data_IF_123349085681
#
_entry.id   IF_123349085681
#
_cell.length_a   1.000
_cell.length_b   1.000
_cell.length_c   1.000
_cell.angle_alpha   90.00
_cell.angle_beta   90.00
_cell.angle_gamma   90.00
#
_symmetry.space_group_name_H-M   'P 1'
#
loop_
_entity.id
_entity.type
_entity.pdbx_description
1 polymer ?
#
# COMPACT_ATOMS: atom_id res chain seq x y z
N UNK A 1 -19.65 -7.34 12.29
CA UNK A 1 -20.72 -9.12 11.80
C UNK A 1 -19.30 -9.75 11.19
N UNK A 2 -19.36 -10.46 11.79
CA UNK A 2 -18.47 -11.78 11.24
C UNK A 2 -18.38 -12.41 9.74
N UNK A 3 -17.26 -11.33 9.17
CA UNK A 3 -16.85 -11.93 7.97
C UNK A 3 -16.80 -13.61 7.47
N UNK A 4 -18.07 -13.85 6.76
CA UNK A 4 -17.87 -15.67 6.97
C UNK A 4 -16.76 -16.33 6.84
N UNK A 5 -15.64 -15.67 5.91
CA UNK A 5 -14.13 -16.57 5.70
C UNK A 5 -13.23 -15.58 5.94
N UNK A 6 -12.25 -16.06 6.82
CA UNK A 6 -11.31 -14.99 6.99
C UNK A 6 -10.33 -14.76 6.14
N UNK A 7 -9.97 -13.11 5.87
CA UNK A 7 -9.05 -12.61 4.65
C UNK A 7 -8.24 -13.58 4.83
N UNK A 8 -7.45 -13.10 3.49
CA UNK A 8 -6.01 -14.10 3.46
C UNK A 8 -5.18 -12.65 2.87
N UNK A 9 -4.14 -12.16 3.80
CA UNK A 9 -3.38 -11.14 3.27
C UNK A 9 -1.79 -11.85 2.91
N UNK A 10 -1.56 -11.93 1.80
CA UNK A 10 0.26 -12.53 1.43
C UNK A 10 0.89 -11.06 1.18
N UNK A 11 2.50 -10.90 2.37
CA UNK A 11 2.73 -10.12 2.72
C UNK A 11 4.07 -10.64 3.15
N UNK A 12 5.01 -9.44 3.15
CA UNK A 12 6.15 -9.30 3.33
C UNK A 12 6.24 -8.18 4.26
N UNK A 13 6.45 -8.19 6.10
CA UNK A 13 6.51 -7.20 6.67
C UNK A 13 7.47 -5.78 6.27
N UNK A 14 8.55 -5.43 5.52
CA UNK A 14 8.94 -4.69 5.40
C UNK A 14 8.91 -4.02 3.93
N UNK A 15 7.47 -4.15 3.20
CA UNK A 15 6.98 -3.59 2.48
C UNK A 15 5.71 -2.90 2.40
N UNK A 16 5.02 -2.54 1.15
CA UNK A 16 3.83 -1.91 1.38
C UNK A 16 2.90 -2.64 1.95
N UNK A 17 2.74 -4.12 2.03
CA UNK A 17 2.01 -5.16 2.51
C UNK A 17 1.49 -4.48 4.09
N UNK A 18 2.49 -3.41 4.95
CA UNK A 18 2.19 -3.02 6.09
C UNK A 18 1.30 -2.49 6.08
N UNK A 19 1.02 -1.45 4.39
CA UNK A 19 -0.24 -0.69 4.97
C UNK A 19 -1.64 -1.89 5.37
N UNK A 20 -1.76 -2.87 4.71
CA UNK A 20 -3.04 -3.45 4.61
C UNK A 20 -2.89 -4.61 5.45
N UNK A 21 -2.09 -4.62 6.65
CA UNK A 21 -1.79 -5.16 7.59
C UNK A 21 -2.26 -4.51 9.09
N UNK A 22 -2.09 -3.06 8.64
CA UNK A 22 -2.40 -1.68 9.48
C UNK A 22 -3.87 -1.56 9.67
N UNK A 23 -4.89 -1.77 8.25
CA UNK A 23 -6.29 -1.60 8.17
C UNK A 23 -6.70 -2.62 8.52
N UNK A 24 -5.87 -3.94 8.18
CA UNK A 24 -6.49 -4.87 8.94
C UNK A 24 -6.84 -5.07 10.53
N UNK A 25 -5.87 -4.50 11.37
CA UNK A 25 -5.44 -4.70 12.94
C UNK A 25 -6.45 -3.82 13.00
N UNK A 26 -6.67 -2.03 12.17
CA UNK A 26 -7.89 -1.20 12.81
C UNK A 26 -8.89 -1.29 12.59
N UNK A 27 -8.94 -2.62 11.91
CA UNK A 27 -10.57 -2.87 11.63
C UNK A 27 -11.11 -3.71 12.45
N UNK A 28 -10.12 -4.79 12.94
CA UNK A 28 -10.35 -6.03 13.78
C UNK A 28 -10.82 -7.13 12.89
N UNK A 29 -10.99 -7.19 11.35
CA UNK A 29 -11.61 -7.78 10.41
C UNK A 29 -10.15 -9.22 10.76
N UNK A 30 -10.93 -10.51 10.56
CA UNK A 30 -10.23 -11.52 10.93
C UNK A 30 -9.57 -11.87 9.63
N UNK A 31 -8.29 -12.28 9.89
CA UNK A 31 -7.02 -12.35 9.01
C UNK A 31 -6.46 -13.47 8.99
N UNK A 32 -5.72 -14.24 7.63
CA UNK A 32 -4.64 -15.06 7.90
C UNK A 32 -3.62 -14.47 6.84
N UNK A 33 -2.83 -13.65 7.87
CA UNK A 33 -1.02 -13.67 7.20
C UNK A 33 -0.03 -14.39 6.50
N UNK A 34 0.05 -14.21 5.37
CA UNK A 34 0.89 -15.58 4.50
C UNK A 34 1.98 -14.82 4.05
N UNK A 35 3.02 -15.01 4.75
CA UNK A 35 4.56 -14.76 4.50
C UNK A 35 5.25 -15.01 3.29
N UNK A 36 5.31 -13.75 2.70
CA UNK A 36 5.71 -13.85 1.11
C UNK A 36 7.11 -13.33 0.77
N UNK A 37 7.90 -14.13 0.53
CA UNK A 37 9.63 -13.48 0.48
C UNK A 37 9.49 -13.04 -1.16
N UNK A 38 9.79 -12.02 -1.29
CA UNK A 38 9.89 -11.06 -2.53
C UNK A 38 11.31 -11.80 -3.05
N UNK A 39 12.31 -11.80 -2.73
CA UNK A 39 13.58 -12.19 -3.23
C UNK A 39 14.28 -13.65 -2.97
N UNK A 40 13.58 -14.35 -3.13
CA UNK A 40 13.88 -15.77 -3.56
C UNK A 40 13.48 -16.65 -4.99
N UNK A 41 14.36 -17.51 -4.78
CA UNK A 41 14.08 -18.61 -5.84
C UNK A 41 12.47 -18.74 -5.92
N UNK A 42 12.67 -19.14 -7.12
CA UNK A 42 11.06 -19.55 -7.70
C UNK A 42 10.89 -20.65 -7.44
N UNK A 43 11.70 -21.71 -6.85
CA UNK A 43 10.90 -22.87 -6.34
C UNK A 43 10.70 -22.90 -4.54
N UNK A 44 11.07 -22.11 -4.25
CA UNK A 44 10.80 -21.99 -2.75
C UNK A 44 8.94 -21.32 -3.01
N UNK A 45 8.25 -22.50 -2.18
CA UNK A 45 6.78 -22.55 -2.07
C UNK A 45 6.18 -20.45 -1.57
N UNK A 46 7.12 -20.17 -1.02
CA UNK A 46 6.90 -18.90 -0.25
C UNK A 46 7.15 -18.02 -1.15
N UNK A 47 7.93 -18.06 -1.89
CA UNK A 47 8.38 -17.17 -3.20
C UNK A 47 7.30 -16.07 -3.73
N UNK A 48 7.45 -14.86 -3.96
CA UNK A 48 6.73 -14.17 -4.59
C UNK A 48 6.63 -14.43 -6.17
N UNK A 49 7.84 -15.07 -6.84
CA UNK A 49 7.90 -15.78 -7.90
C UNK A 49 7.92 -17.52 -7.90
N UNK A 50 7.16 -17.73 -7.27
CA UNK A 50 6.93 -18.82 -7.31
C UNK A 50 5.26 -19.23 -8.28
N UNK A 51 5.32 -20.09 -8.97
CA UNK A 51 4.27 -19.95 -10.08
C UNK A 51 2.51 -19.89 -9.49
N UNK A 52 2.50 -20.79 -8.22
CA UNK A 52 1.13 -20.75 -7.54
C UNK A 52 0.55 -19.09 -6.98
N UNK A 53 2.04 -18.28 -6.85
CA UNK A 53 1.82 -16.73 -6.25
C UNK A 53 1.65 -15.92 -7.29
N UNK A 54 2.44 -16.34 -8.43
CA UNK A 54 2.14 -15.81 -10.06
C UNK A 54 0.64 -16.01 -10.25
N UNK A 55 0.05 -16.98 -9.93
CA UNK A 55 -1.21 -16.99 -10.32
C UNK A 55 -2.45 -15.88 -9.80
N UNK A 56 -2.18 -15.66 -8.41
CA UNK A 56 -2.71 -14.33 -7.65
C UNK A 56 -2.05 -13.18 -7.94
N UNK A 57 -1.47 -12.90 -8.20
CA UNK A 57 -0.44 -11.56 -8.60
C UNK A 57 0.77 -11.95 -9.24
N UNK A 58 0.48 -11.16 -10.94
CA UNK A 58 1.73 -11.45 -12.28
C UNK A 58 2.76 -10.60 -11.92
N UNK A 59 2.92 -9.64 -11.10
CA UNK A 59 3.64 -8.69 -11.20
C UNK A 59 4.73 -9.23 -10.12
N UNK A 60 4.56 -10.23 -9.23
CA UNK A 60 5.31 -11.15 -8.57
C UNK A 60 5.41 -9.76 -7.11
N UNK A 61 4.97 -9.31 -6.85
CA UNK A 61 4.78 -8.18 -5.98
C UNK A 61 3.98 -8.45 -4.35
N UNK A 62 4.49 -7.82 -3.25
CA UNK A 62 2.75 -7.65 -2.27
C UNK A 62 2.65 -6.58 -2.04
N UNK A 63 1.52 -6.28 -1.21
CA UNK A 63 0.81 -7.29 -0.70
C UNK A 63 -0.22 -7.58 -2.20
N UNK A 64 -1.03 -9.19 -1.69
CA UNK A 64 -2.09 -9.44 -2.24
C UNK A 64 -3.50 -10.06 -1.13
N UNK A 65 -4.15 -9.40 -1.03
CA UNK A 65 -5.54 -9.98 -0.56
C UNK A 65 -6.45 -10.53 -1.51
N UNK A 66 -6.85 -11.92 -1.04
CA UNK A 66 -7.67 -12.72 -1.12
C UNK A 66 -8.70 -12.56 -0.23
N UNK A 67 -10.19 -12.84 -0.40
CA UNK A 67 -11.85 -12.50 -0.16
C UNK A 67 -12.11 -13.71 -1.03
N UNK A 68 -12.17 -14.85 -0.44
CA UNK A 68 -13.36 -15.77 -1.25
C UNK A 68 -12.42 -16.37 -2.48
N UNK A 69 -12.85 -15.86 -3.61
CA UNK A 69 -12.49 -16.04 -5.20
C UNK A 69 -12.39 -14.43 -5.27
N UNK A 70 -12.18 -13.28 -4.74
CA UNK A 70 -11.68 -12.18 -5.16
C UNK A 70 -10.17 -12.12 -4.93
N UNK A 71 -9.43 -11.52 -6.14
CA UNK A 71 -8.15 -11.19 -5.89
C UNK A 71 -7.96 -9.69 -5.89
N UNK A 72 -7.60 -9.37 -4.99
CA UNK A 72 -7.04 -7.82 -5.08
C UNK A 72 -5.74 -7.88 -5.19
N UNK A 73 -4.73 -7.10 -5.77
CA UNK A 73 -3.77 -5.92 -5.69
C UNK A 73 -3.85 -5.13 -5.04
N UNK A 74 -2.38 -4.14 -5.22
CA UNK A 74 -2.32 -2.76 -5.21
C UNK A 74 -2.70 -2.39 -3.58
N UNK A 75 -1.90 -1.68 -3.15
CA UNK A 75 -1.78 -1.83 -1.29
C UNK A 75 -2.96 -0.77 -1.41
N UNK A 76 -2.79 0.20 -1.73
CA UNK A 76 -4.35 1.15 -2.21
C UNK A 76 -5.53 0.79 -1.88
N UNK A 77 -5.36 0.29 -2.74
CA UNK A 77 -7.30 -0.69 -3.35
C UNK A 77 -6.99 -1.61 -2.19
N UNK A 78 -6.39 -2.02 -1.93
CA UNK A 78 -6.59 -3.32 -0.71
C UNK A 78 -7.24 -2.27 0.54
N UNK A 79 -6.11 -1.77 1.04
CA UNK A 79 -6.68 -0.60 2.15
C UNK A 79 -8.46 -0.08 2.09
N UNK A 80 -8.15 0.42 0.73
CA UNK A 80 -10.15 0.88 0.74
C UNK A 80 -10.71 -0.46 0.58
N UNK A 81 -10.36 -1.41 0.34
CA UNK A 81 -11.51 -2.59 0.19
C UNK A 81 -11.41 -2.90 1.62
N UNK A 82 -10.63 -3.00 2.60
CA UNK A 82 -10.90 -3.29 4.16
C UNK A 82 -11.67 -2.18 4.68
N UNK A 83 -11.45 -1.06 4.64
CA UNK A 83 -12.11 0.17 5.18
C UNK A 83 -13.70 0.10 4.16
N UNK A 84 -13.90 -0.17 3.33
CA UNK A 84 -15.36 -0.78 3.24
C UNK A 84 -16.07 -1.72 3.69
N UNK A 85 -15.20 -2.82 4.10
CA UNK A 85 -15.52 -3.87 4.58
C UNK A 85 -16.14 -3.87 6.10
N UNK A 86 -14.93 -2.94 6.70
CA UNK A 86 -15.54 -2.12 8.07
C UNK A 86 -16.31 -0.95 8.25
N UNK A 87 -17.10 -0.23 7.87
CA UNK A 87 -17.46 1.14 7.43
C UNK A 87 -17.22 1.86 8.76
N UNK A 88 -17.27 0.88 9.84
CA UNK A 88 -17.66 1.43 11.43
C UNK A 88 -16.03 1.80 11.92
N UNK A 89 -15.12 1.20 11.14
CA UNK A 89 -13.70 2.16 11.20
C UNK A 89 -13.88 3.57 11.02
N UNK A 90 -14.58 4.19 10.20
CA UNK A 90 -14.52 5.43 9.44
C UNK A 90 -13.25 5.51 8.87
N UNK A 91 -12.34 4.52 8.60
CA UNK A 91 -11.05 4.67 7.44
C UNK A 91 -11.26 5.43 6.26
N UNK A 92 -12.81 5.33 5.53
CA UNK A 92 -12.49 6.46 4.68
C UNK A 92 -14.01 7.48 4.98
N UNK A 93 -13.98 8.41 4.94
CA UNK A 93 -14.83 9.48 4.81
C UNK A 93 -16.20 8.84 3.69
N UNK A 94 -17.63 9.65 4.61
CA UNK A 94 -18.80 9.47 3.44
C UNK A 94 -18.86 10.71 3.04
N UNK A 95 -18.74 12.01 3.40
CA UNK A 95 -19.11 13.56 2.99
C UNK A 95 -18.16 13.68 1.49
N UNK A 96 -19.18 13.85 0.34
CA UNK A 96 -18.76 14.37 -0.56
C UNK A 96 -17.42 15.12 -0.90
N UNK A 97 -17.51 16.22 0.19
CA UNK A 97 -16.18 16.66 0.63
C UNK A 97 -14.99 16.58 0.61
N UNK A 98 -15.45 15.23 2.12
CA UNK A 98 -14.14 14.54 2.52
C UNK A 98 -13.50 13.66 1.75
N UNK A 99 -14.63 12.95 0.66
CA UNK A 99 -14.20 11.97 0.17
C UNK A 99 -13.34 12.61 -1.22
N UNK A 100 -13.66 13.53 -1.89
CA UNK A 100 -12.62 14.11 -2.41
C UNK A 100 -11.34 14.89 -2.18
N UNK A 101 -11.15 15.40 -0.96
CA UNK A 101 -9.99 15.25 -0.27
C UNK A 101 -8.96 13.80 0.20
N UNK A 102 -9.73 12.43 0.49
CA UNK A 102 -9.29 11.56 0.71
C UNK A 102 -8.70 10.94 -0.52
N UNK A 103 -9.50 11.36 -1.86
CA UNK A 103 -8.60 11.18 -3.11
C UNK A 103 -7.71 11.94 -3.78
N UNK A 104 -7.87 12.73 -3.57
CA UNK A 104 -6.56 13.92 -3.70
C UNK A 104 -5.79 13.76 -3.19
N UNK A 105 -5.47 13.49 -1.80
CA UNK A 105 -4.53 13.26 -0.84
C UNK A 105 -4.09 11.71 -1.15
N UNK A 106 -4.61 10.46 -1.59
CA UNK A 106 -4.07 9.18 -1.64
C UNK A 106 -3.65 8.79 -3.55
N UNK A 107 -4.13 10.00 -4.07
CA UNK A 107 -3.47 10.38 -5.67
C UNK A 107 -2.15 10.22 -5.50
N UNK A 108 -2.08 12.00 -4.06
CA UNK A 108 -0.74 12.82 -4.55
C UNK A 108 0.36 11.41 -3.45
N UNK A 109 -0.44 11.05 -2.61
CA UNK A 109 0.99 10.12 -1.84
C UNK A 109 1.68 9.12 -2.63
N UNK A 110 0.53 8.51 -3.65
CA UNK A 110 1.13 7.35 -4.71
C UNK A 110 2.05 7.84 -5.89
N UNK A 111 1.72 9.03 -6.04
CA UNK A 111 1.61 9.54 -7.50
C UNK A 111 3.26 10.90 -7.55
N UNK A 112 3.30 11.41 -6.02
CA UNK A 112 4.04 12.25 -6.10
C UNK A 112 5.45 12.34 -4.62
N UNK A 113 4.62 11.69 -3.69
CA UNK A 113 5.16 11.28 -2.38
C UNK A 113 5.96 10.40 -2.48
N UNK A 114 5.41 9.11 -3.01
CA UNK A 114 5.80 7.63 -2.93
C UNK A 114 6.78 7.15 -4.02
N UNK A 115 6.71 7.74 -5.22
CA UNK A 115 7.27 7.72 -6.50
C UNK A 115 8.38 7.65 -6.06
N UNK A 116 9.03 9.02 -5.66
CA UNK A 116 10.57 9.44 -6.11
C UNK A 116 11.49 8.06 -4.72
N UNK A 117 10.78 8.03 -3.93
CA UNK A 117 11.32 6.77 -2.82
C UNK A 117 11.57 5.76 -3.91
N UNK A 118 9.97 5.27 -4.30
CA UNK A 118 10.44 3.92 -5.37
C UNK A 118 11.42 4.05 -6.62
N UNK A 119 11.57 5.03 -7.24
CA UNK A 119 12.40 5.09 -8.48
C UNK A 119 13.76 5.01 -7.51
N UNK A 120 14.01 5.73 -6.42
CA UNK A 120 15.75 5.46 -5.90
C UNK A 120 15.17 3.88 -5.48
N UNK A 121 14.56 3.17 -4.35
CA UNK A 121 14.45 1.80 -4.39
C UNK A 121 14.90 1.26 -5.78
N UNK A 122 14.10 1.37 -7.01
CA UNK A 122 14.40 0.31 -8.04
C UNK A 122 15.71 0.45 -8.81
N UNK A 123 16.39 1.20 -8.63
CA UNK A 123 17.69 1.89 -9.20
C UNK A 123 18.77 1.35 -7.74
N UNK A 124 18.19 1.18 -6.90
CA UNK A 124 19.35 1.12 -5.47
C UNK A 124 19.34 -1.06 -5.22
N UNK A 125 17.98 -1.07 -5.84
CA UNK A 125 18.22 -2.87 -5.07
C UNK A 125 17.07 -4.01 -6.06
N UNK A 126 15.82 -2.73 -7.01
CA UNK A 126 15.00 -4.10 -7.20
C UNK A 126 15.05 -3.98 -8.55
N UNK A 127 15.89 -3.05 -9.24
CA UNK A 127 15.99 -3.69 -10.95
C UNK A 127 17.73 -4.23 -10.98
N UNK A 128 17.55 -5.60 -11.99
CA UNK A 128 19.16 -5.89 -12.36
C UNK A 128 20.20 -4.71 -12.39
N UNK A 129 21.00 -5.13 -12.37
CA UNK A 129 22.31 -3.76 -11.83
C UNK A 129 22.70 -3.33 -13.26
N UNK A 130 22.19 -3.80 -14.47
CA UNK A 130 22.39 -3.30 -16.42
C UNK A 130 21.68 -1.72 -15.85
N UNK A 131 20.42 -2.66 -15.57
CA UNK A 131 19.49 -1.40 -15.52
C UNK A 131 19.16 -0.64 -14.58
N UNK A 132 20.59 -0.76 -14.05
CA UNK A 132 20.42 0.68 -12.97
C UNK A 132 20.98 1.96 -13.14
N UNK A 133 20.71 3.21 -13.07
CA UNK A 133 21.17 4.38 -13.56
C UNK A 133 21.26 5.46 -11.95
N UNK A 134 22.49 5.46 -11.48
CA UNK A 134 22.99 6.45 -10.59
C UNK A 134 22.59 7.25 -10.77
N UNK A 135 22.20 8.52 -11.90
CA UNK A 135 21.66 9.49 -11.92
C UNK A 135 20.51 9.86 -11.22
N UNK A 136 19.74 8.76 -11.26
CA UNK A 136 18.32 8.85 -10.93
C UNK A 136 17.87 9.00 -9.81
N UNK A 137 19.08 9.06 -8.62
CA UNK A 137 19.28 9.70 -7.64
C UNK A 137 18.53 11.12 -6.81
N UNK A 138 19.79 12.07 -7.94
CA UNK A 138 19.07 13.18 -7.26
C UNK A 138 17.78 13.75 -7.93
N UNK A 139 17.62 13.18 -8.88
CA UNK A 139 16.05 13.72 -9.50
C UNK A 139 15.04 12.76 -8.54
N UNK A 140 15.06 12.14 -7.87
CA UNK A 140 14.47 11.26 -7.07
C UNK A 140 14.76 12.14 -5.72
N UNK A 141 15.91 12.63 -5.16
CA UNK A 141 15.93 13.62 -4.06
C UNK A 141 15.12 14.99 -4.70
N UNK A 142 15.38 15.12 -5.43
CA UNK A 142 14.82 16.35 -6.03
C UNK A 142 12.90 16.60 -6.09
N UNK A 143 12.77 15.73 -6.86
CA UNK A 143 11.24 15.20 -6.40
C UNK A 143 10.72 14.96 -5.05
N UNK A 144 11.47 13.88 -4.23
CA UNK A 144 11.08 14.28 -2.86
C UNK A 144 10.90 15.47 -2.46
N UNK A 145 11.63 16.45 -2.02
CA UNK A 145 11.97 17.31 -1.26
C UNK A 145 10.35 18.09 -2.22
N UNK A 146 9.97 17.94 -3.61
CA UNK A 146 8.90 18.90 -4.27
C UNK A 146 8.35 18.91 -3.33
N UNK A 147 7.73 17.06 -3.60
CA UNK A 147 6.26 16.61 -2.83
C UNK A 147 6.05 16.37 -1.02
N UNK A 148 7.81 16.21 -0.65
CA UNK A 148 7.04 16.82 0.90
C UNK A 148 6.81 18.46 0.99
N UNK A 149 7.24 19.40 0.57
CA UNK A 149 6.96 20.84 0.66
C UNK A 149 5.42 20.88 0.22
N UNK A 150 4.54 20.35 -0.99
CA UNK A 150 3.66 20.18 -1.43
C UNK A 150 2.87 19.70 -0.32
N UNK A 151 3.00 18.45 0.19
CA UNK A 151 2.16 17.62 1.09
C UNK A 151 1.93 18.78 2.38
N UNK A 152 2.98 19.71 2.90
CA UNK A 152 3.00 20.53 4.27
C UNK A 152 1.93 21.35 3.48
N UNK A 153 1.88 22.03 2.54
CA UNK A 153 0.75 22.86 1.63
C UNK A 153 -0.81 22.21 1.34
N UNK A 154 -0.60 21.05 1.73
CA UNK A 154 -1.85 20.17 1.64
C UNK A 154 -2.70 19.71 3.02
N UNK A 155 -1.56 19.22 3.86
CA UNK A 155 -2.47 19.00 5.36
C UNK A 155 -2.87 20.60 6.04
N UNK A 156 -4.05 20.26 6.29
CA UNK A 156 -4.27 21.11 7.37
C UNK A 156 -3.50 20.78 8.60
N UNK A 157 -3.88 22.07 9.33
CA UNK A 157 -3.43 21.86 10.82
C UNK A 157 -3.97 21.17 11.92
N UNK A 158 -4.21 19.98 11.95
CA UNK A 158 -5.32 18.66 12.28
C UNK A 158 -4.16 18.07 12.78
N UNK A 159 -4.79 17.16 13.71
CA UNK A 159 -4.73 15.68 14.39
C UNK A 159 -4.04 14.37 13.19
N UNK A 160 -5.03 14.91 12.38
CA UNK A 160 -4.47 13.91 11.24
C UNK A 160 -4.56 14.23 9.72
N UNK A 161 -4.41 13.57 9.18
CA UNK A 161 -3.91 13.94 7.95
C UNK A 161 -5.68 14.26 7.25
N UNK A 162 -6.55 13.53 7.52
CA UNK A 162 -8.26 14.16 7.20
C UNK A 162 -8.66 15.08 8.44
N UNK A 163 -8.46 15.63 8.53
CA UNK A 163 -9.01 16.67 9.89
C UNK A 163 -9.01 15.63 11.78
N UNK A 164 -9.53 15.86 12.25
CA UNK A 164 -9.73 15.09 13.93
C UNK A 164 -9.83 13.70 13.99
N UNK A 165 -9.89 13.13 12.27
CA UNK A 165 -10.23 11.57 12.82
C UNK A 165 -9.23 10.92 11.74
N UNK A 166 -9.05 9.70 12.79
CA UNK A 166 -7.53 9.18 12.03
C UNK A 166 -8.47 8.11 10.67
N UNK A 167 -7.67 8.44 9.64
CA UNK A 167 -8.43 7.57 8.30
C UNK A 167 -7.19 6.77 7.74
N UNK A 168 -7.65 5.90 6.44
CA UNK A 168 -6.83 5.06 5.39
C UNK A 168 -5.91 6.21 5.06
N UNK A 169 -5.65 7.32 4.81
CA UNK A 169 -4.64 8.17 4.52
C UNK A 169 -3.51 8.22 5.22
N UNK A 170 -3.76 8.38 6.92
CA UNK A 170 -2.75 8.16 7.70
C UNK A 170 -1.93 6.64 7.52
N UNK A 171 -2.55 5.85 7.26
CA UNK A 171 -2.07 4.71 6.92
C UNK A 171 -1.07 4.61 5.66
N UNK A 172 -1.26 5.51 4.44
CA UNK A 172 -0.33 5.53 3.44
C UNK A 172 0.59 6.44 3.44
#
# INVERSE_FOLDING_TARGET
MSHPTPLKLYGFGPSRSFRALWALEETGLAFEHIETALRKDATLENSAKHPNYLALNSQGKVPTLVDGDKVLTESVAIVNYIARLAPESKLIPTSVSELARYDELSCFILAELEQPLWSKGKHLFALPEEQRIPAMFDTAAFEWAKAVRSLDALLDDSEFALGDQFSAIDIL
#
